data_IF_596937107766
#
_entry.id   IF_596937107766
#
_cell.length_a   1.000
_cell.length_b   1.000
_cell.length_c   1.000
_cell.angle_alpha   90.00
_cell.angle_beta   90.00
_cell.angle_gamma   90.00
#
_symmetry.space_group_name_H-M   'P 1'
#
loop_
_entity.id
_entity.type
_entity.pdbx_description
1 polymer ?
#
# COMPACT_ATOMS: atom_id res chain seq x y z
N UNK A 1 -27.96 11.21 69.67
CA UNK A 1 -26.94 11.76 69.70
C UNK A 1 -26.15 10.37 69.01
N UNK A 2 -25.91 10.37 67.83
CA UNK A 2 -25.19 8.85 67.37
C UNK A 2 -24.30 8.56 68.11
N UNK A 3 -24.42 7.10 68.36
CA UNK A 3 -23.33 6.65 69.14
C UNK A 3 -22.23 6.30 68.74
N UNK A 4 -21.13 6.40 68.84
CA UNK A 4 -19.29 6.62 68.50
C UNK A 4 -19.26 5.16 67.77
N UNK A 5 -20.25 4.18 68.33
CA UNK A 5 -19.91 2.49 67.45
C UNK A 5 -21.08 3.06 65.90
N UNK A 6 -21.98 3.49 66.08
CA UNK A 6 -22.59 4.19 64.94
C UNK A 6 -21.15 4.30 63.68
N UNK A 7 -21.39 5.55 64.55
CA UNK A 7 -19.57 6.17 63.63
C UNK A 7 -18.62 5.52 62.96
N UNK A 8 -18.27 4.66 63.95
CA UNK A 8 -17.14 3.68 63.39
C UNK A 8 -17.76 2.38 62.57
N UNK A 9 -19.20 1.88 62.11
CA UNK A 9 -19.61 1.30 61.74
C UNK A 9 -20.11 1.94 60.31
N UNK A 10 -20.43 3.24 60.07
CA UNK A 10 -20.13 3.80 59.00
C UNK A 10 -18.75 4.45 58.18
N UNK A 11 -17.83 4.61 59.53
CA UNK A 11 -16.88 4.69 58.75
C UNK A 11 -15.72 2.96 58.08
N UNK A 12 -16.16 2.38 58.82
CA UNK A 12 -15.69 1.11 57.91
C UNK A 12 -16.45 1.02 56.64
N UNK A 13 -17.63 0.90 56.73
CA UNK A 13 -19.16 0.62 55.28
C UNK A 13 -18.07 1.39 54.62
N UNK A 14 -18.06 3.47 54.67
CA UNK A 14 -17.22 3.82 53.49
C UNK A 14 -16.02 3.71 53.18
N UNK A 15 -15.09 2.77 53.87
CA UNK A 15 -13.70 2.18 53.99
C UNK A 15 -13.92 1.22 52.67
N UNK A 16 -14.50 0.26 53.04
CA UNK A 16 -15.00 -1.23 52.51
C UNK A 16 -15.88 -0.37 50.82
N UNK A 17 -16.35 0.17 50.83
CA UNK A 17 -17.19 0.51 49.63
C UNK A 17 -15.77 1.82 48.63
N UNK A 18 -15.26 2.38 49.47
CA UNK A 18 -13.88 3.20 48.59
C UNK A 18 -13.05 1.80 48.28
N UNK A 19 -12.58 0.84 48.60
CA UNK A 19 -11.94 0.02 48.16
C UNK A 19 -12.27 -0.96 47.00
N UNK A 20 -13.51 -1.22 47.60
CA UNK A 20 -14.45 -2.16 46.37
C UNK A 20 -14.81 -0.91 44.52
N UNK A 21 -14.37 0.23 45.20
CA UNK A 21 -14.90 1.18 44.05
C UNK A 21 -13.24 1.50 43.15
N UNK A 22 -12.41 1.47 43.96
CA UNK A 22 -10.54 1.46 43.72
C UNK A 22 -10.33 0.10 42.39
N UNK A 23 -11.35 -1.58 43.25
CA UNK A 23 -10.50 -2.89 42.62
C UNK A 23 -11.51 -2.58 41.40
N UNK A 24 -12.64 -1.60 41.52
CA UNK A 24 -13.46 -1.96 39.99
C UNK A 24 -12.94 -0.90 39.30
N UNK A 25 -12.98 0.32 39.48
CA UNK A 25 -11.78 1.12 38.44
C UNK A 25 -10.99 0.81 37.92
N UNK A 26 -9.76 -0.32 38.74
CA UNK A 26 -8.63 -0.36 38.31
C UNK A 26 -9.11 -1.68 37.31
N UNK A 27 -9.69 -2.35 37.66
CA UNK A 27 -10.55 -3.50 36.73
C UNK A 27 -10.70 -3.44 35.39
N UNK A 28 -11.42 -2.00 34.81
CA UNK A 28 -12.18 -1.77 34.05
C UNK A 28 -10.79 -0.82 33.51
N UNK A 29 -10.29 -0.67 34.06
CA UNK A 29 -8.88 0.48 33.39
C UNK A 29 -8.00 -0.43 32.43
N UNK A 30 -7.63 -1.84 33.16
CA UNK A 30 -7.43 -2.90 32.62
C UNK A 30 -7.75 -3.36 31.05
N UNK A 31 -9.39 -3.61 31.46
CA UNK A 31 -10.19 -4.26 30.36
C UNK A 31 -9.83 -3.17 29.33
N UNK A 32 -10.25 -1.75 29.51
CA UNK A 32 -10.14 -0.92 28.77
C UNK A 32 -8.91 -1.00 27.72
N UNK A 33 -7.79 -1.37 28.36
CA UNK A 33 -6.22 -1.37 27.90
C UNK A 33 -5.94 -2.12 26.90
N UNK A 34 -6.78 -3.30 27.68
CA UNK A 34 -6.52 -5.13 26.77
C UNK A 34 -7.29 -4.47 25.42
N UNK A 35 -8.79 -4.07 25.76
CA UNK A 35 -9.74 -3.94 24.32
C UNK A 35 -9.06 -2.98 23.27
N UNK A 36 -8.66 -1.82 23.81
CA UNK A 36 -7.77 -0.83 22.99
C UNK A 36 -6.73 -1.76 22.13
N UNK A 37 -6.03 -2.45 23.07
CA UNK A 37 -4.61 -2.97 22.19
C UNK A 37 -5.09 -4.01 21.07
N UNK A 38 -5.82 -4.92 21.20
CA UNK A 38 -6.49 -5.86 20.44
C UNK A 38 -7.14 -5.14 19.18
N UNK A 39 -7.82 -3.92 19.75
CA UNK A 39 -8.53 -3.50 18.43
C UNK A 39 -7.43 -2.45 17.31
N UNK A 40 -6.36 -1.99 18.11
CA UNK A 40 -5.39 -1.37 17.36
C UNK A 40 -4.41 -2.59 16.84
N UNK A 41 -4.05 -3.28 17.09
CA UNK A 41 -3.27 -4.70 16.37
C UNK A 41 -4.37 -4.75 15.51
N UNK A 42 -5.73 -5.45 15.55
CA UNK A 42 -6.76 -5.42 14.24
C UNK A 42 -6.56 -4.42 13.03
N UNK A 43 -6.64 -2.91 13.62
CA UNK A 43 -6.63 -1.89 12.65
C UNK A 43 -5.46 -2.37 11.94
N UNK A 44 -3.96 -2.42 12.85
CA UNK A 44 -2.76 -2.41 12.03
C UNK A 44 -2.71 -3.54 11.07
N UNK A 45 -3.33 -4.94 11.33
CA UNK A 45 -3.04 -5.97 10.09
C UNK A 45 -4.30 -6.02 9.50
N UNK A 46 -5.18 -4.83 9.43
CA UNK A 46 -6.19 -4.55 7.93
C UNK A 46 -5.37 -3.89 7.44
N UNK A 47 -4.94 -2.89 8.01
CA UNK A 47 -3.90 -1.81 7.18
C UNK A 47 -2.90 -2.02 6.47
N UNK A 48 -2.14 -2.93 6.84
CA UNK A 48 -0.82 -4.37 6.17
C UNK A 48 -1.53 -4.92 5.35
N UNK A 49 -2.80 -5.61 5.47
CA UNK A 49 -3.25 -6.09 4.37
C UNK A 49 -3.43 -5.30 3.19
N UNK A 50 -4.16 -4.62 3.42
CA UNK A 50 -4.87 -3.52 2.16
C UNK A 50 -3.79 -2.70 1.97
N UNK A 51 -2.56 -2.65 2.26
CA UNK A 51 -1.29 -1.65 1.79
C UNK A 51 -0.45 -2.60 1.15
N UNK A 52 -0.83 -4.01 1.33
CA UNK A 52 -0.09 -5.46 0.72
C UNK A 52 -0.66 -5.39 -0.81
N UNK A 53 -2.24 -5.76 -0.78
CA UNK A 53 -3.16 -5.68 -2.26
C UNK A 53 -3.24 -4.58 -2.82
N UNK A 54 -3.06 -3.42 -2.35
CA UNK A 54 -2.79 -2.13 -3.09
C UNK A 54 -1.56 -2.19 -4.24
N UNK A 55 -0.57 -2.39 -3.39
CA UNK A 55 1.11 -2.63 -3.72
C UNK A 55 1.06 -3.52 -4.44
N UNK A 56 0.56 -4.86 -4.53
CA UNK A 56 0.53 -5.73 -5.96
C UNK A 56 0.11 -5.20 -6.92
N UNK A 57 -1.24 -4.83 -7.03
CA UNK A 57 -1.72 -4.04 -7.65
C UNK A 57 -1.80 -2.90 -8.28
N UNK A 58 -0.53 -2.16 -7.96
CA UNK A 58 0.00 -1.07 -8.59
C UNK A 58 1.38 -1.40 -9.19
N UNK A 59 1.77 -2.72 -8.99
CA UNK A 59 2.61 -3.27 -9.57
C UNK A 59 2.16 -4.06 -10.98
N UNK A 60 0.75 -4.96 -10.82
CA UNK A 60 0.09 -5.41 -11.85
C UNK A 60 -0.01 -4.46 -13.17
N UNK A 61 -0.80 -3.56 -12.60
CA UNK A 61 -1.23 -2.61 -13.40
C UNK A 61 0.37 -1.69 -13.81
N UNK A 62 1.20 -1.63 -13.71
CA UNK A 62 2.57 -1.03 -14.03
C UNK A 62 3.18 -1.70 -14.87
N UNK A 63 3.40 -3.01 -14.57
CA UNK A 63 3.75 -4.21 -15.48
C UNK A 63 3.10 -4.43 -16.94
N UNK A 64 1.55 -3.85 -16.69
CA UNK A 64 0.71 -4.49 -18.12
C UNK A 64 0.81 -3.20 -18.93
N UNK A 65 0.98 -2.05 -18.36
CA UNK A 65 1.05 -0.73 -19.06
C UNK A 65 2.41 -0.49 -19.91
N UNK A 66 3.66 -1.57 -19.12
CA UNK A 66 4.76 -1.20 -19.96
C UNK A 66 5.20 -2.58 -20.83
N UNK A 67 4.20 -3.71 -20.70
CA UNK A 67 4.35 -4.59 -21.69
C UNK A 67 3.84 -4.03 -22.83
N UNK A 68 2.59 -2.74 -23.03
CA UNK A 68 1.35 -2.88 -23.91
C UNK A 68 2.58 -1.48 -24.54
N UNK A 69 2.98 -0.44 -23.50
CA UNK A 69 4.12 0.43 -24.79
C UNK A 69 5.24 -0.23 -25.08
N UNK A 70 5.66 -1.13 -24.79
CA UNK A 70 6.82 -1.54 -25.18
C UNK A 70 6.06 -2.57 -26.24
N UNK A 71 4.91 -3.23 -26.55
CA UNK A 71 4.57 -3.42 -27.81
C UNK A 71 4.04 -2.76 -28.68
N UNK A 72 3.99 -1.06 -28.46
CA UNK A 72 3.38 -0.45 -29.46
C UNK A 72 4.46 0.37 -29.77
N UNK A 73 5.88 0.31 -29.04
CA UNK A 73 7.21 1.11 -29.27
C UNK A 73 8.00 -0.31 -30.24
N UNK A 74 8.02 -1.50 -30.49
CA UNK A 74 8.36 -2.50 -31.32
C UNK A 74 7.49 -2.34 -32.37
N UNK A 75 5.71 -2.51 -32.43
CA UNK A 75 5.36 -2.66 -33.91
C UNK A 75 5.64 -0.83 -34.58
N UNK A 76 5.49 0.24 -33.90
CA UNK A 76 6.06 1.48 -34.30
C UNK A 76 7.53 1.22 -35.29
N UNK A 77 8.53 0.79 -34.27
CA UNK A 77 9.80 0.69 -34.84
C UNK A 77 9.73 -0.12 -36.18
N UNK A 78 9.30 -1.10 -36.18
CA UNK A 78 9.23 -2.31 -37.48
C UNK A 78 8.29 -1.39 -38.48
N UNK A 79 7.15 -0.72 -38.27
CA UNK A 79 7.21 0.42 -39.74
C UNK A 79 8.00 1.15 -40.10
N UNK A 80 8.54 1.97 -39.08
CA UNK A 80 9.76 2.80 -39.65
C UNK A 80 10.57 1.72 -40.05
N UNK A 81 11.30 0.99 -39.60
CA UNK A 81 12.28 -0.26 -40.76
C UNK A 81 11.90 -0.58 -41.99
N UNK A 82 10.93 -1.04 -42.43
CA UNK A 82 9.99 -1.02 -43.38
C UNK A 82 9.55 -0.04 -44.57
N UNK A 83 9.50 1.22 -43.90
CA UNK A 83 9.71 2.45 -44.63
C UNK A 83 11.12 2.84 -44.92
N UNK A 84 11.92 2.94 -44.20
CA UNK A 84 13.51 2.84 -44.43
C UNK A 84 14.00 2.49 -45.44
N UNK A 85 13.68 1.02 -45.00
CA UNK A 85 14.25 -0.35 -46.07
C UNK A 85 13.70 -0.31 -47.84
N UNK A 86 12.43 0.33 -47.57
CA UNK A 86 11.53 0.74 -49.05
C UNK A 86 12.22 1.92 -49.70
N UNK A 87 12.63 3.27 -49.00
CA UNK A 87 13.47 4.27 -49.14
C UNK A 87 14.81 3.93 -49.58
N UNK A 88 15.53 3.03 -48.89
CA UNK A 88 16.92 2.30 -49.37
C UNK A 88 16.80 1.57 -50.48
N UNK A 89 15.93 0.97 -50.94
CA UNK A 89 15.95 -0.03 -51.96
C UNK A 89 15.66 0.73 -53.07
N UNK A 90 15.00 1.88 -53.56
CA UNK A 90 14.58 2.48 -54.68
C UNK A 90 15.54 3.50 -54.79
N UNK A 91 16.70 4.16 -53.88
CA UNK A 91 18.21 4.58 -54.31
C UNK A 91 19.23 3.95 -54.68
N UNK A 92 18.63 2.23 -54.85
CA UNK A 92 20.22 1.47 -55.04
C UNK A 92 20.62 1.54 -56.76
N UNK A 93 19.91 1.92 -57.36
CA UNK A 93 19.69 2.06 -58.82
C UNK A 93 20.39 3.04 -58.98
N UNK A 94 19.85 4.04 -58.61
CA UNK A 94 20.81 5.66 -58.80
C UNK A 94 22.09 5.53 -58.24
N UNK A 95 22.15 5.01 -57.03
CA UNK A 95 23.26 4.86 -56.39
C UNK A 95 25.00 3.82 -57.30
N UNK A 96 24.53 2.67 -57.79
CA UNK A 96 24.69 1.99 -58.72
C UNK A 96 25.26 2.74 -60.52
N UNK A 97 24.05 3.89 -60.96
CA UNK A 97 24.53 4.12 -61.70
C UNK A 97 25.80 5.59 -61.65
N UNK A 98 25.29 6.37 -60.33
CA UNK A 98 26.60 7.23 -60.26
C UNK A 98 27.96 6.33 -59.81
N UNK A 99 28.10 5.22 -59.46
CA UNK A 99 29.54 4.53 -59.52
C UNK A 99 29.50 4.26 -61.02
N UNK A 100 29.22 3.36 -61.69
CA UNK A 100 29.70 3.08 -63.08
C UNK A 100 29.76 4.56 -63.75
N UNK A 101 29.48 5.27 -63.37
CA UNK A 101 29.94 6.72 -64.09
C UNK A 101 31.11 7.09 -64.02
N UNK A 102 31.52 6.89 -62.57
CA UNK A 102 32.76 7.57 -62.00
C UNK A 102 34.30 6.53 -61.68
N UNK A 103 33.42 5.09 -62.58
CA UNK A 103 34.63 3.86 -62.98
C UNK A 103 35.48 3.94 -63.85
N UNK A 104 34.28 4.15 -65.21
CA UNK A 104 33.97 4.38 -66.18
C UNK A 104 34.95 6.05 -67.18
#
# INVERSE_FOLDING_TARGET
MTTISEAITTIKKAENDADKLIEDATRKSTEMIEESRSKSEEVMGEAKKDANEKSESIIFEAETKAKKEAYQISNKTNEEIEVMKGKATDMVDEAVAVIVKSVL
#
